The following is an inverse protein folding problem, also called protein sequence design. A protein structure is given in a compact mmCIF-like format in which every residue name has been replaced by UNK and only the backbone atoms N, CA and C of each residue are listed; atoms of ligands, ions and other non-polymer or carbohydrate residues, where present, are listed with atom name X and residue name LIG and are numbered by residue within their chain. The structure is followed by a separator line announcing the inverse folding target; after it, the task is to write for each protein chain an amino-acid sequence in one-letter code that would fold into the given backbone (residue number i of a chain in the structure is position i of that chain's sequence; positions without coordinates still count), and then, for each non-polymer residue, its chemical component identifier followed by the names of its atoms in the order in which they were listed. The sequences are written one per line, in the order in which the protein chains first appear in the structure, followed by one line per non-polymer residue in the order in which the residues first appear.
data_IF_407224872959
#
_entry.id   IF_407224872959
#
_cell.length_a   1.000
_cell.length_b   1.000
_cell.length_c   1.000
_cell.angle_alpha   90.00
_cell.angle_beta   90.00
_cell.angle_gamma   90.00
#
_symmetry.space_group_name_H-M   'P 1'
#
loop_
_entity.id
_entity.type
_entity.pdbx_description
1 polymer ?
#
# COMPACT_ATOMS: atom_id res chain seq x y z
N UNK A 1 1.32 31.03 -6.68
CA UNK A 1 1.48 29.31 -7.46
C UNK A 1 0.83 28.81 -6.49
N UNK A 2 -0.18 28.01 -6.97
CA UNK A 2 -0.85 27.27 -5.93
C UNK A 2 0.16 25.95 -5.11
N UNK A 3 0.11 25.08 -4.16
CA UNK A 3 1.18 24.33 -3.88
C UNK A 3 1.25 23.19 -4.81
N UNK A 4 0.31 22.66 -5.37
CA UNK A 4 0.18 21.39 -6.76
C UNK A 4 0.96 21.77 -7.69
N UNK A 5 0.80 22.83 -8.01
CA UNK A 5 1.36 23.77 -9.09
C UNK A 5 3.34 23.38 -8.92
N UNK A 6 3.09 23.98 -8.05
CA UNK A 6 4.47 23.93 -7.64
C UNK A 6 5.19 22.82 -7.20
N UNK A 7 4.97 21.63 -6.82
CA UNK A 7 5.07 20.42 -6.40
C UNK A 7 5.57 19.95 -8.51
N UNK A 8 4.47 20.10 -9.30
CA UNK A 8 4.44 19.35 -10.57
C UNK A 8 5.65 20.02 -11.20
N UNK A 9 5.81 21.50 -10.72
CA UNK A 9 6.80 22.13 -12.05
C UNK A 9 8.45 21.62 -11.21
N UNK A 10 8.31 20.96 -10.22
CA UNK A 10 10.00 20.68 -9.49
C UNK A 10 10.01 19.05 -9.77
N UNK A 11 8.98 18.54 -10.22
CA UNK A 11 8.83 17.20 -10.29
C UNK A 11 8.68 16.55 -9.31
N UNK A 12 8.44 16.98 -7.90
CA UNK A 12 8.54 15.99 -6.55
C UNK A 12 7.13 16.09 -6.14
N UNK A 13 7.26 14.73 -5.93
CA UNK A 13 6.02 14.05 -5.24
C UNK A 13 5.39 14.54 -3.69
N UNK A 14 3.67 14.79 -3.92
CA UNK A 14 3.28 14.91 -2.24
C UNK A 14 4.21 14.36 -0.99
N UNK A 15 3.88 14.26 0.31
CA UNK A 15 4.15 13.67 1.04
C UNK A 15 3.69 12.50 0.96
N UNK A 16 2.56 12.74 1.22
CA UNK A 16 1.41 11.40 0.89
C UNK A 16 1.93 10.05 -0.15
N UNK A 17 2.08 10.83 -1.29
CA UNK A 17 2.35 9.83 -1.97
C UNK A 17 4.06 9.18 -1.82
N UNK A 18 4.56 9.72 -1.42
CA UNK A 18 6.08 9.42 -1.32
C UNK A 18 5.80 8.42 0.74
N UNK A 19 4.76 8.61 1.33
CA UNK A 19 5.20 7.43 2.57
C UNK A 19 3.94 6.43 1.84
N UNK A 20 3.31 6.64 0.87
CA UNK A 20 2.11 5.39 0.45
C UNK A 20 2.87 4.39 -0.28
N UNK A 21 4.26 4.84 -1.06
CA UNK A 21 5.27 4.74 -1.63
C UNK A 21 6.30 3.17 -0.61
N UNK A 22 6.63 4.21 0.07
CA UNK A 22 7.34 3.61 1.23
C UNK A 22 6.92 2.66 2.20
N UNK A 23 5.73 2.67 2.50
CA UNK A 23 4.64 1.83 3.44
C UNK A 23 4.52 0.67 2.39
N UNK A 24 4.16 1.02 1.17
CA UNK A 24 3.59 -0.56 0.24
C UNK A 24 5.00 -1.32 -0.30
N UNK A 25 6.26 -0.39 -0.12
CA UNK A 25 7.35 -1.42 -0.76
C UNK A 25 7.77 -1.58 0.90
N UNK A 26 7.73 -1.57 1.66
CA UNK A 26 7.83 -1.88 3.47
C UNK A 26 7.36 -3.36 3.05
N UNK A 27 6.08 -3.37 3.23
CA UNK A 27 5.02 -3.92 3.50
C UNK A 27 5.45 -5.41 1.99
N UNK A 28 6.07 -4.99 0.69
CA UNK A 28 6.31 -6.31 0.06
C UNK A 28 7.85 -6.51 0.67
N UNK A 29 8.26 -6.23 1.15
CA UNK A 29 9.74 -6.78 1.53
C UNK A 29 9.17 -7.77 3.03
N UNK A 30 8.32 -7.88 3.74
CA UNK A 30 7.88 -8.01 4.80
C UNK A 30 7.48 -9.43 4.46
N UNK A 31 6.30 -9.12 3.97
CA UNK A 31 5.76 -10.27 2.91
C UNK A 31 6.37 -11.23 2.66
N UNK A 32 6.84 -11.20 1.88
CA UNK A 32 8.26 -11.91 1.09
C UNK A 32 9.50 -12.27 2.17
N UNK A 33 9.26 -12.16 3.43
CA UNK A 33 10.69 -12.49 3.79
C UNK A 33 12.31 -12.09 3.69
N UNK A 34 11.79 -10.82 3.23
CA UNK A 34 13.36 -10.04 2.90
C UNK A 34 14.22 -9.32 3.54
N UNK A 35 13.25 -9.17 5.27
CA UNK A 35 13.76 -8.88 6.31
C UNK A 35 14.41 -9.81 6.83
N UNK A 36 14.69 -9.13 8.37
CA UNK A 36 14.84 -10.04 9.53
C UNK A 36 13.80 -10.04 10.14
N UNK A 37 12.48 -9.86 9.80
CA UNK A 37 11.58 -9.63 10.91
C UNK A 37 10.83 -10.90 10.61
N UNK A 38 9.99 -11.46 11.31
CA UNK A 38 8.50 -12.35 11.01
C UNK A 38 7.56 -11.00 10.48
N UNK A 39 6.74 -11.59 9.72
CA UNK A 39 5.58 -11.07 9.28
C UNK A 39 4.41 -11.08 10.04
N UNK A 40 4.46 -12.05 11.11
CA UNK A 40 3.70 -12.47 11.91
C UNK A 40 3.17 -10.76 13.05
N UNK A 41 4.68 -10.24 13.24
CA UNK A 41 4.34 -9.43 14.12
C UNK A 41 3.27 -8.41 13.52
N UNK A 42 3.38 -8.31 12.44
CA UNK A 42 2.28 -7.02 11.39
C UNK A 42 1.32 -7.36 11.09
N UNK A 43 1.43 -8.73 10.07
CA UNK A 43 0.19 -9.10 9.31
C UNK A 43 0.44 -10.36 9.05
N UNK A 44 -0.84 -10.15 8.89
CA UNK A 44 -2.04 -12.09 9.01
C UNK A 44 -2.38 -12.40 7.30
N UNK A 45 -2.00 -13.14 6.80
CA UNK A 45 -2.79 -13.70 5.23
C UNK A 45 -4.06 -13.83 5.47
N UNK A 46 -5.02 -13.40 4.63
CA UNK A 46 -5.95 -14.16 4.43
C UNK A 46 -6.30 -15.62 4.07
N UNK A 47 -4.93 -15.98 3.70
CA UNK A 47 -5.35 -17.66 3.24
C UNK A 47 -4.78 -18.56 4.46
N UNK A 48 -4.81 -17.66 5.81
CA UNK A 48 -4.09 -19.01 7.11
C UNK A 48 -5.41 -18.91 7.88
N UNK A 49 -6.59 -18.99 7.35
CA UNK A 49 -7.69 -19.47 7.79
C UNK A 49 -8.41 -18.59 8.92
N UNK A 50 -7.89 -17.32 8.90
CA UNK A 50 -8.70 -17.11 9.75
C UNK A 50 -10.48 -16.23 9.34
N UNK A 51 -10.51 -16.08 7.61
CA UNK A 51 -11.57 -15.78 6.61
C UNK A 51 -12.05 -16.60 6.15
N UNK A 52 -13.76 -16.93 5.21
CA UNK A 52 -14.16 -17.23 4.44
C UNK A 52 -12.68 -17.60 3.28
N UNK A 53 -12.48 -18.79 2.57
CA UNK A 53 -11.90 -19.31 1.38
C UNK A 53 -12.63 -18.48 -0.10
N UNK A 54 -12.61 -17.16 0.14
CA UNK A 54 -13.38 -16.40 -0.73
C UNK A 54 -11.74 -16.30 -2.19
N UNK A 55 -12.31 -17.25 -3.27
CA UNK A 55 -11.18 -17.83 -4.18
C UNK A 55 -11.42 -15.89 -4.95
N UNK A 56 -11.91 -15.23 -4.21
CA UNK A 56 -11.48 -13.96 -4.97
C UNK A 56 -10.41 -12.89 -4.81
N UNK A 57 -9.90 -13.57 -2.96
CA UNK A 57 -8.90 -12.81 -2.54
C UNK A 57 -7.58 -13.63 -2.67
N UNK A 58 -6.36 -12.76 -3.75
CA UNK A 58 -4.96 -13.02 -3.88
C UNK A 58 -4.45 -13.59 -2.61
N UNK A 59 -3.74 -14.77 -2.55
CA UNK A 59 -2.56 -15.24 -1.73
C UNK A 59 -1.74 -13.69 -1.19
N UNK A 60 -1.56 -13.01 -1.36
CA UNK A 60 -0.76 -11.69 -1.09
C UNK A 60 -1.81 -10.50 0.05
N UNK A 61 -3.23 -11.10 -0.14
CA UNK A 61 -4.19 -10.26 0.74
C UNK A 61 -4.23 -10.28 2.36
N UNK A 62 -3.86 -8.99 2.67
CA UNK A 62 -3.81 -9.14 3.67
C UNK A 62 -4.73 -8.90 5.00
N UNK A 63 -5.45 -9.68 5.83
CA UNK A 63 -6.54 -9.59 7.04
C UNK A 63 -6.57 -8.07 7.79
N UNK A 64 -7.33 -7.35 7.89
CA UNK A 64 -7.72 -6.17 8.16
C UNK A 64 -8.09 -6.27 9.77
N UNK A 65 -7.42 -6.25 10.65
CA UNK A 65 -8.39 -6.33 12.14
C UNK A 65 -8.59 -5.34 12.34
N UNK A 66 -10.01 -5.35 13.16
CA UNK A 66 -10.70 -4.02 13.67
C UNK A 66 -10.04 -3.47 14.84
N UNK A 67 -9.82 -2.31 14.83
CA UNK A 67 -9.03 -1.49 15.88
C UNK A 67 -9.96 -0.62 16.40
N UNK A 68 -9.55 -0.06 17.46
CA UNK A 68 -10.68 0.93 18.43
C UNK A 68 -9.95 2.26 18.77
N UNK A 69 -9.01 3.00 18.51
CA UNK A 69 -7.97 3.60 18.43
C UNK A 69 -7.96 4.21 16.69
N UNK A 70 -7.86 5.72 17.10
CA UNK A 70 -7.22 6.19 15.64
C UNK A 70 -5.59 5.90 15.80
N UNK A 71 -5.08 6.33 16.77
CA UNK A 71 -3.22 5.99 16.33
C UNK A 71 -3.18 4.39 16.37
N UNK A 72 -3.85 3.69 16.86
CA UNK A 72 -3.43 2.27 15.83
C UNK A 72 -3.86 2.22 14.64
N UNK A 73 -5.00 3.12 14.07
CA UNK A 73 -5.92 2.80 12.73
C UNK A 73 -4.02 3.66 12.01
N UNK A 74 -4.06 4.63 12.65
CA UNK A 74 -2.75 5.12 11.69
C UNK A 74 -1.68 5.03 11.76
N UNK A 75 -1.40 3.41 12.86
CA UNK A 75 -0.27 2.81 12.56
C UNK A 75 0.53 2.11 11.77
N UNK A 76 1.79 2.15 11.11
CA UNK A 76 2.20 1.23 9.82
C UNK A 76 1.41 0.02 9.30
N UNK A 77 1.59 -0.99 10.36
CA UNK A 77 0.55 -2.04 10.30
C UNK A 77 -0.81 -2.36 9.89
N UNK A 78 -1.94 -1.34 10.09
CA UNK A 78 -3.12 -0.94 9.87
C UNK A 78 -3.33 -0.19 8.67
N UNK A 79 -2.94 0.59 8.58
CA UNK A 79 -2.98 1.75 7.88
C UNK A 79 -2.60 1.19 6.59
N UNK A 80 -1.56 0.46 5.59
CA UNK A 80 -1.01 0.19 4.73
C UNK A 80 -2.35 -1.29 4.41
N UNK A 81 -2.82 -1.58 5.04
CA UNK A 81 -3.80 -2.90 4.73
C UNK A 81 -4.52 -2.43 3.92
N UNK A 82 -5.34 -1.49 3.47
CA UNK A 82 -6.05 -1.11 2.36
C UNK A 82 -5.70 -0.67 0.96
N UNK A 83 -4.45 0.06 1.15
CA UNK A 83 -3.56 0.44 -0.32
C UNK A 83 -3.07 -1.25 -0.75
N UNK A 84 -2.63 -1.61 0.03
CA UNK A 84 -1.67 -3.19 0.00
C UNK A 84 -2.76 -3.73 -0.98
N UNK A 85 -4.19 -3.95 -0.32
CA UNK A 85 -5.37 -4.91 -0.33
C UNK A 85 -5.68 -4.49 -1.93
N UNK A 86 -5.58 -3.10 -2.07
CA UNK A 86 -6.54 -2.54 -3.33
C UNK A 86 -5.23 -2.52 -4.84
N UNK A 87 -4.33 -3.06 -4.34
CA UNK A 87 -3.67 -2.93 -5.70
C UNK A 87 -3.45 -4.58 -6.09
N UNK A 88 -3.32 -4.25 -7.91
CA UNK A 88 -4.16 -6.01 -8.52
C UNK A 88 -2.64 -6.68 -8.27
N UNK A 89 -3.00 -8.36 -8.40
CA UNK A 89 -2.72 -8.64 -8.25
C UNK A 89 -1.02 -9.26 -8.80
N UNK A 90 -0.63 -8.61 -10.40
CA UNK A 90 0.29 -8.49 -10.66
C UNK A 90 1.36 -7.26 -10.00
N UNK A 91 1.17 -6.39 -9.53
CA UNK A 91 2.14 -5.48 -8.46
C UNK A 91 2.79 -6.65 -7.34
N UNK A 92 1.57 -7.01 -6.73
CA UNK A 92 1.79 -7.45 -5.61
C UNK A 92 2.83 -9.12 -5.59
N UNK A 93 2.72 -9.63 -6.75
CA UNK A 93 3.48 -11.18 -7.62
C UNK A 93 4.80 -10.33 -8.10
N UNK A 94 4.86 -9.73 -7.86
CA UNK A 94 6.53 -9.56 -8.41
C UNK A 94 7.58 -10.08 -8.31
N UNK A 95 8.28 -10.58 -8.40
CA UNK A 95 9.61 -11.49 -7.88
C UNK A 95 10.96 -11.11 -7.36
N UNK A 96 10.42 -9.15 -7.98
CA UNK A 96 11.90 -8.40 -6.80
C UNK A 96 10.90 -7.73 -6.44
N UNK A 97 12.31 -6.78 -5.56
CA UNK A 97 11.82 -5.33 -5.07
C UNK A 97 11.93 -4.35 -6.28
N UNK A 98 12.68 -4.34 -7.37
CA UNK A 98 12.80 -3.40 -8.05
C UNK A 98 11.61 -3.39 -9.35
N UNK A 99 11.21 -4.98 -9.19
CA UNK A 99 9.85 -5.25 -10.27
C UNK A 99 8.93 -4.90 -9.48
N UNK A 100 8.39 -4.64 -8.37
CA UNK A 100 7.63 -4.40 -7.32
C UNK A 100 7.63 -3.13 -7.70
N UNK A 101 8.36 -1.79 -7.74
CA UNK A 101 8.42 -0.91 -7.53
C UNK A 101 7.90 -0.18 -8.93
N UNK A 102 8.91 -0.99 -9.78
CA UNK A 102 8.49 -0.37 -11.51
C UNK A 102 6.78 -0.58 -11.63
N UNK A 103 6.29 -1.72 -11.34
CA UNK A 103 4.91 -2.29 -11.55
C UNK A 103 3.40 -1.16 -10.66
N UNK A 104 4.34 -0.92 -8.97
CA UNK A 104 3.84 0.01 -8.76
C UNK A 104 3.71 1.19 -9.15
N UNK A 105 4.87 1.75 -9.77
CA UNK A 105 4.99 3.82 -10.13
C UNK A 105 4.08 3.28 -11.61
N UNK A 106 3.88 2.28 -11.98
CA UNK A 106 3.27 2.08 -13.49
C UNK A 106 1.76 2.24 -12.88
N UNK A 107 1.28 1.65 -12.02
CA UNK A 107 0.07 1.56 -11.49
C UNK A 107 -0.20 3.02 -11.12
N UNK A 108 0.19 3.50 -9.93
CA UNK A 108 -0.14 4.79 -9.69
C UNK A 108 -0.01 5.52 -10.85
N UNK A 109 0.90 5.68 -11.11
CA UNK A 109 0.86 6.60 -12.55
C UNK A 109 -0.90 6.81 -13.54
N UNK A 110 -1.83 6.33 -13.39
CA UNK A 110 -3.22 5.84 -14.04
C UNK A 110 -3.86 6.57 -13.10
N UNK A 111 -3.46 7.05 -11.69
CA UNK A 111 -4.75 7.15 -10.71
C UNK A 111 -4.10 8.51 -10.49
N UNK A 112 -3.27 9.43 -11.05
CA UNK A 112 -3.19 10.34 -11.51
C UNK A 112 -2.96 11.74 -9.91
N UNK A 113 -2.39 11.06 -8.69
CA UNK A 113 -2.44 11.63 -7.67
C UNK A 113 -1.25 11.79 -7.07
N UNK A 114 0.10 11.70 -7.66
CA UNK A 114 1.45 12.11 -7.52
C UNK A 114 1.61 13.60 -6.60
N UNK A 115 0.81 14.53 -7.67
CA UNK A 115 0.81 15.61 -7.14
C UNK A 115 -0.50 16.85 -6.33
N UNK A 116 -1.53 15.68 -5.99
CA UNK A 116 -2.40 16.20 -5.90
C UNK A 116 -2.80 15.60 -4.68
N UNK A 117 -3.36 16.65 -3.33
CA UNK A 117 -3.70 15.99 -1.66
C UNK A 117 -4.94 15.29 -2.31
N UNK A 118 -5.87 16.42 -3.25
CA UNK A 118 -7.41 16.69 -3.29
C UNK A 118 -7.68 14.68 -4.28
N UNK A 119 -7.39 14.31 -4.91
CA UNK A 119 -7.03 13.30 -5.38
C UNK A 119 -6.36 12.03 -4.78
N UNK A 120 -5.89 12.14 -3.99
CA UNK A 120 -5.52 11.38 -2.73
C UNK A 120 -7.03 10.94 -2.22
N UNK A 121 -7.45 11.70 -1.67
CA UNK A 121 -8.94 11.75 -0.38
C UNK A 121 -9.84 11.12 -1.48
N UNK A 122 -9.73 10.22 -2.44
CA UNK A 122 -10.58 10.23 -3.58
C UNK A 122 -10.65 8.21 -4.18
N UNK A 123 -9.14 8.27 -3.25
CA UNK A 123 -8.48 6.63 -3.49
C UNK A 123 -8.98 5.03 -2.64
N UNK A 124 -9.34 4.32 -3.24
CA UNK A 124 -10.01 3.32 -2.52
C UNK A 124 -9.69 3.00 -1.24
N UNK A 125 -8.34 3.20 -1.08
CA UNK A 125 -7.68 2.78 0.50
C UNK A 125 -8.10 3.27 1.54
N UNK A 126 -8.22 4.72 1.02
CA UNK A 126 -8.68 6.02 2.07
C UNK A 126 -9.85 5.95 2.82
N UNK A 127 -10.75 4.97 2.84
CA UNK A 127 -12.02 4.49 3.58
C UNK A 127 -11.43 4.53 5.27
#
# INVERSE_FOLDING_TARGET
MPYEVRLEYLDLPTLIYRRARADAIQTFKIINHLEKIDRSYFFVLSDTGYGTYDTRHSRYSLYKRRVRTQLRQHSFSNRVINLWNSLPGDVTQAGTVDLFKIRLDKHWQTLNWKYSMDSYHKLPWEI
#
